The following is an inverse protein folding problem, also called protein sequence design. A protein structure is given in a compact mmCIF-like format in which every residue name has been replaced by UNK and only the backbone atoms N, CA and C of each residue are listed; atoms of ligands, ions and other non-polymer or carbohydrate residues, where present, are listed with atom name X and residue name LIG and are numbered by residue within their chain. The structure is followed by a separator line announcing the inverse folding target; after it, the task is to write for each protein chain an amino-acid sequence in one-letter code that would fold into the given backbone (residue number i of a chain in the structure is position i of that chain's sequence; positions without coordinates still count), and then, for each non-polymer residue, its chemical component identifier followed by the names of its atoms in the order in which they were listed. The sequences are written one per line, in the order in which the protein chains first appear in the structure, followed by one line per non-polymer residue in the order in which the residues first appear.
data_IF_891199829240
#
_entry.id   IF_891199829240
#
_cell.length_a   1.000
_cell.length_b   1.000
_cell.length_c   1.000
_cell.angle_alpha   90.00
_cell.angle_beta   90.00
_cell.angle_gamma   90.00
#
_symmetry.space_group_name_H-M   'P 1'
#
loop_
_entity.id
_entity.type
_entity.pdbx_description
1 polymer ?
#
# COMPACT_ATOMS: atom_id res chain seq x y z
N UNK A 1 31.71 -17.25 1.75
CA UNK A 1 30.66 -17.45 0.82
C UNK A 1 29.53 -16.66 1.13
N UNK A 2 29.76 -15.30 -0.08
CA UNK A 2 28.46 -14.39 -0.08
C UNK A 2 27.63 -14.60 -0.87
N UNK A 3 26.43 -14.95 -0.31
CA UNK A 3 25.26 -15.53 -1.80
C UNK A 3 24.68 -14.08 -2.08
N UNK A 4 25.00 -13.61 -2.85
CA UNK A 4 24.14 -11.98 -3.26
C UNK A 4 22.70 -12.97 -4.09
N UNK A 5 21.56 -12.97 -2.85
CA UNK A 5 20.68 -13.18 -3.73
C UNK A 5 19.69 -12.08 -4.40
N UNK A 6 20.47 -11.81 -5.33
CA UNK A 6 19.53 -10.78 -6.04
C UNK A 6 18.28 -10.88 -6.32
N UNK A 7 17.14 -9.95 -5.88
CA UNK A 7 16.12 -10.05 -5.05
C UNK A 7 14.85 -10.02 -6.41
N UNK A 8 15.01 -11.10 -7.05
CA UNK A 8 14.06 -11.10 -8.29
C UNK A 8 12.73 -10.52 -7.92
N UNK A 9 12.59 -9.44 -8.62
CA UNK A 9 11.23 -8.79 -9.28
C UNK A 9 10.44 -9.85 -8.52
N UNK A 10 9.41 -9.52 -8.00
CA UNK A 10 7.95 -9.95 -7.98
C UNK A 10 7.12 -9.60 -8.86
N UNK A 11 6.85 -10.03 -10.23
CA UNK A 11 5.81 -9.75 -10.77
C UNK A 11 4.55 -9.39 -10.63
N UNK A 12 4.16 -9.76 -8.84
CA UNK A 12 2.76 -9.41 -9.28
C UNK A 12 2.43 -8.23 -9.74
N UNK A 13 0.88 -7.96 -10.31
CA UNK A 13 0.77 -6.77 -10.77
C UNK A 13 0.15 -5.98 -9.65
N UNK A 14 0.87 -5.10 -8.86
CA UNK A 14 0.34 -4.24 -8.60
C UNK A 14 -1.19 -3.07 -8.56
N UNK A 15 -1.82 -3.79 -9.81
CA UNK A 15 -2.97 -3.22 -10.50
C UNK A 15 -4.42 -4.69 -10.26
N UNK A 16 -4.04 -5.37 -9.21
CA UNK A 16 -4.92 -6.67 -9.08
C UNK A 16 -5.99 -6.20 -8.45
N UNK A 17 -5.88 -5.08 -7.85
CA UNK A 17 -7.22 -4.53 -6.95
C UNK A 17 -7.93 -3.41 -7.99
N UNK A 18 -7.50 -2.66 -9.22
CA UNK A 18 -7.67 -1.36 -9.85
C UNK A 18 -9.06 -1.92 -10.53
N UNK A 19 -9.64 -0.62 -10.63
CA UNK A 19 -11.33 -0.56 -11.40
C UNK A 19 -11.09 -1.95 -12.14
N UNK A 20 -12.62 -2.42 -12.58
CA UNK A 20 -13.45 -2.56 -12.05
C UNK A 20 -13.78 -2.88 -10.72
N UNK A 21 -12.30 -3.58 -10.44
CA UNK A 21 -12.67 -4.68 -9.36
C UNK A 21 -13.08 -4.32 -7.26
N UNK A 22 -12.39 -2.93 -7.55
CA UNK A 22 -12.32 -2.20 -6.29
C UNK A 22 -12.36 -0.32 -7.11
N UNK A 23 -13.49 0.27 -6.46
CA UNK A 23 -13.32 1.27 -6.79
C UNK A 23 -12.17 2.39 -6.03
N UNK A 24 -11.68 2.99 -6.38
CA UNK A 24 -10.48 4.12 -5.36
C UNK A 24 -11.33 5.06 -4.27
N UNK A 25 -12.25 5.35 -4.89
CA UNK A 25 -13.00 5.84 -3.79
C UNK A 25 -13.19 5.20 -2.27
N UNK A 26 -13.35 3.88 -2.41
CA UNK A 26 -13.54 3.20 -1.42
C UNK A 26 -12.33 2.88 -0.29
N UNK A 27 -10.75 2.89 -0.95
CA UNK A 27 -9.45 2.66 -0.74
C UNK A 27 -9.14 4.11 -0.47
N UNK A 28 -9.21 5.10 -0.88
CA UNK A 28 -8.67 6.09 -1.04
C UNK A 28 -8.96 6.81 -0.14
N UNK A 29 -7.93 7.50 1.10
CA UNK A 29 -7.86 7.75 2.75
C UNK A 29 -7.50 9.32 2.58
N UNK A 30 -6.49 9.63 1.84
CA UNK A 30 -6.12 10.86 2.03
C UNK A 30 -4.83 11.40 1.03
N UNK A 31 -4.10 12.70 0.81
CA UNK A 31 -3.66 12.93 0.10
C UNK A 31 -2.20 13.59 0.82
N UNK A 32 -1.05 13.30 0.28
CA UNK A 32 -0.07 13.96 0.76
C UNK A 32 0.10 15.80 0.83
N UNK A 33 0.26 16.44 1.72
CA UNK A 33 0.16 17.81 1.92
C UNK A 33 1.53 18.54 1.12
N UNK A 34 2.37 18.09 0.32
CA UNK A 34 3.36 18.24 -0.81
C UNK A 34 2.59 17.95 -2.30
N UNK A 35 2.41 19.86 -3.21
CA UNK A 35 1.99 20.27 -4.21
C UNK A 35 2.90 18.51 -5.01
N UNK A 36 1.86 18.56 -5.96
CA UNK A 36 1.61 17.79 -6.62
C UNK A 36 1.24 16.21 -6.45
N UNK A 37 0.72 16.03 -5.65
CA UNK A 37 0.22 14.86 -4.62
C UNK A 37 -0.78 14.12 -5.51
N UNK A 38 -0.20 13.32 -6.79
CA UNK A 38 -1.15 12.46 -7.44
C UNK A 38 -1.00 10.77 -7.85
N UNK A 39 -0.31 10.75 -7.20
CA UNK A 39 0.74 9.52 -7.54
C UNK A 39 -0.55 8.71 -6.70
N UNK A 40 -1.12 7.24 -6.74
CA UNK A 40 -1.72 6.44 -5.67
C UNK A 40 -0.56 5.64 -5.48
N UNK A 41 -0.17 5.61 -4.32
CA UNK A 41 0.46 4.47 -3.21
C UNK A 41 -0.11 3.87 -1.96
N UNK A 42 -0.04 2.39 -1.94
CA UNK A 42 -0.86 1.89 -1.06
C UNK A 42 -0.12 2.19 0.59
N UNK A 43 -0.55 2.07 1.23
CA UNK A 43 -0.65 2.60 2.28
C UNK A 43 0.35 1.42 3.15
N UNK A 44 -0.12 -0.27 3.10
CA UNK A 44 0.77 -1.26 3.53
C UNK A 44 0.69 -1.30 1.81
N UNK A 45 2.11 -2.02 1.64
CA UNK A 45 2.57 -2.77 0.42
C UNK A 45 1.70 -3.59 -0.34
N UNK A 46 0.90 -3.49 -1.29
CA UNK A 46 -0.32 -4.23 -2.11
C UNK A 46 0.20 -5.75 -2.23
N UNK A 47 1.50 -5.96 -2.42
CA UNK A 47 2.22 -7.65 -2.30
C UNK A 47 1.95 -8.23 -0.77
N UNK A 48 2.29 -7.21 -0.03
CA UNK A 48 1.90 -8.22 1.51
C UNK A 48 0.34 -8.25 1.84
N UNK A 49 -0.53 -7.52 1.03
CA UNK A 49 -1.74 -8.11 1.12
C UNK A 49 -2.02 -8.78 0.21
N UNK A 50 -1.72 -8.83 -0.76
CA UNK A 50 -1.90 -10.28 -1.70
C UNK A 50 -1.80 -11.40 -0.60
N UNK A 51 -0.19 -11.63 -0.44
CA UNK A 51 0.53 -12.33 0.62
C UNK A 51 -0.71 -13.04 1.36
N UNK A 52 -1.01 -12.17 2.21
CA UNK A 52 -2.03 -12.72 3.62
C UNK A 52 -3.20 -13.08 2.69
N UNK A 53 -3.82 -12.40 1.97
CA UNK A 53 -4.98 -13.13 1.27
C UNK A 53 -4.59 -15.06 0.58
N UNK A 54 -3.28 -14.70 0.21
CA UNK A 54 -2.91 -15.92 -0.22
C UNK A 54 -3.10 -16.70 1.30
N UNK A 55 -2.63 -16.57 1.85
CA UNK A 55 -2.27 -17.49 3.29
C UNK A 55 -3.39 -17.71 3.66
N UNK A 56 -4.61 -16.58 3.95
CA UNK A 56 -5.93 -17.16 3.84
C UNK A 56 -6.87 -17.52 3.06
N UNK A 57 -6.48 -18.10 2.46
CA UNK A 57 -6.97 -19.14 0.99
C UNK A 57 -6.65 -19.88 1.44
N UNK A 58 -5.17 -20.67 1.63
CA UNK A 58 -4.72 -21.78 1.80
C UNK A 58 -4.93 -22.40 3.18
N UNK A 59 -5.65 -21.52 4.38
CA UNK A 59 -6.09 -22.06 5.04
C UNK A 59 -7.49 -22.21 5.44
N UNK A 60 -8.81 -22.39 3.99
CA UNK A 60 -9.97 -22.51 4.39
C UNK A 60 -10.83 -21.32 4.90
N UNK A 61 -9.81 -20.73 4.78
CA UNK A 61 -11.09 -19.12 5.44
C UNK A 61 -12.00 -18.18 3.99
N UNK A 62 -12.97 -17.78 5.29
CA UNK A 62 -14.13 -17.57 4.73
C UNK A 62 -14.29 -16.24 3.41
N UNK A 63 -14.67 -16.29 2.33
CA UNK A 63 -14.84 -14.95 1.30
C UNK A 63 -14.84 -13.72 2.38
N UNK A 64 -15.83 -13.78 3.48
CA UNK A 64 -16.27 -12.59 4.31
C UNK A 64 -15.19 -12.25 5.09
N UNK A 65 -14.64 -13.09 5.83
CA UNK A 65 -13.03 -12.88 6.49
C UNK A 65 -11.66 -12.52 5.03
N UNK A 66 -11.58 -12.80 4.11
CA UNK A 66 -10.68 -11.96 3.24
C UNK A 66 -11.33 -10.89 2.92
N UNK A 67 -12.58 -10.63 2.16
CA UNK A 67 -13.15 -9.40 2.15
C UNK A 67 -12.80 -8.44 3.60
N UNK A 68 -13.48 -8.72 4.14
CA UNK A 68 -13.07 -7.66 6.14
C UNK A 68 -11.71 -7.38 5.79
N UNK A 69 -10.69 -8.43 5.59
CA UNK A 69 -8.95 -8.24 5.60
C UNK A 69 -9.09 -7.42 4.43
N UNK A 70 -9.55 -7.17 3.40
CA UNK A 70 -9.16 -6.11 2.11
C UNK A 70 -9.41 -5.12 2.52
N UNK A 71 -10.91 -4.71 2.81
CA UNK A 71 -11.44 -3.68 3.53
C UNK A 71 -10.75 -3.04 4.33
N UNK A 72 -10.15 -3.83 5.43
CA UNK A 72 -9.47 -3.02 6.46
C UNK A 72 -8.22 -2.69 5.60
N UNK A 73 -7.29 -3.25 5.06
CA UNK A 73 -5.89 -3.18 4.58
C UNK A 73 -5.65 -2.35 3.56
N UNK A 74 -6.31 -2.37 2.41
CA UNK A 74 -6.09 -1.85 0.96
C UNK A 74 -6.27 -0.36 1.38
N UNK A 75 -5.42 0.28 1.94
CA UNK A 75 -5.75 1.79 1.56
C UNK A 75 -4.68 2.24 0.65
N UNK A 76 -5.23 3.60 0.04
CA UNK A 76 -4.37 4.53 -0.92
C UNK A 76 -4.23 5.80 -0.09
N UNK A 77 -2.98 6.22 -0.26
CA UNK A 77 -2.16 7.82 -0.53
C UNK A 77 -2.47 8.40 -1.49
N UNK A 78 -2.62 9.03 -1.82
CA UNK A 78 -2.07 10.53 -3.23
C UNK A 78 -0.70 11.02 -2.42
N UNK A 79 0.70 10.72 -3.52
CA UNK A 79 1.53 10.94 -2.77
C UNK A 79 2.60 11.53 -3.98
N UNK A 80 3.35 12.38 -3.88
CA UNK A 80 4.19 13.26 -5.20
C UNK A 80 4.67 11.93 -5.60
N UNK A 81 4.93 12.18 -7.21
CA UNK A 81 6.42 10.99 -7.72
C UNK A 81 7.65 10.93 -6.69
N UNK A 82 8.10 11.96 -5.89
CA UNK A 82 9.39 11.83 -5.17
C UNK A 82 9.22 11.06 -3.81
N UNK A 83 8.00 11.55 -3.30
CA UNK A 83 7.33 10.31 -1.93
C UNK A 83 7.62 9.43 -2.77
N UNK A 84 6.69 8.82 -3.83
CA UNK A 84 6.66 7.36 -4.32
C UNK A 84 8.24 7.13 -4.20
N UNK A 85 8.91 7.63 -4.89
CA UNK A 85 10.91 7.22 -5.12
C UNK A 85 11.26 6.98 -4.21
N UNK A 86 11.03 8.11 -2.94
CA UNK A 86 11.54 7.75 -1.20
C UNK A 86 11.32 6.61 -1.00
N UNK A 87 10.10 5.84 -0.89
CA UNK A 87 9.45 4.69 -0.41
C UNK A 87 10.07 3.53 -1.51
N UNK A 88 10.22 3.64 -2.98
CA UNK A 88 11.09 2.68 -3.69
C UNK A 88 12.13 2.33 -3.30
N UNK A 89 13.03 4.13 -3.35
CA UNK A 89 14.43 3.28 -3.48
C UNK A 89 15.18 3.02 -2.24
N UNK A 90 16.26 2.20 -2.43
CA UNK A 90 16.76 1.46 -1.26
C UNK A 90 17.82 2.48 -0.64
N UNK A 91 18.15 3.53 -1.45
CA UNK A 91 19.24 4.53 -0.87
C UNK A 91 18.31 5.29 -0.15
N UNK A 92 17.04 5.59 0.06
CA UNK A 92 16.54 5.79 0.45
C UNK A 92 15.94 5.65 2.13
N UNK A 93 14.25 4.71 1.99
CA UNK A 93 13.72 3.70 2.92
C UNK A 93 13.43 2.46 2.33
N UNK A 94 13.61 2.15 0.72
CA UNK A 94 13.73 1.26 0.47
C UNK A 94 12.50 -0.25 1.04
N UNK A 95 11.12 0.82 1.14
CA UNK A 95 9.96 0.15 1.58
C UNK A 95 9.04 -0.50 0.63
N UNK A 96 9.35 -0.46 -0.68
CA UNK A 96 8.42 -0.55 -1.96
C UNK A 96 7.91 -1.75 -1.53
N UNK A 97 7.91 -3.07 -0.75
CA UNK A 97 7.48 -4.36 -0.76
C UNK A 97 7.29 -5.22 0.44
N UNK A 98 7.82 -4.31 1.61
CA UNK A 98 8.24 -4.50 3.14
C UNK A 98 7.79 -2.88 3.78
N UNK A 99 6.77 -3.63 4.95
CA UNK A 99 6.86 -2.57 6.17
C UNK A 99 8.35 -2.29 6.76
N UNK A 100 8.11 -1.57 8.27
CA UNK A 100 9.20 -1.37 8.74
C UNK A 100 9.51 -2.60 9.75
N UNK A 101 10.75 -3.06 10.04
CA UNK A 101 11.53 -3.92 10.78
C UNK A 101 10.44 -4.25 12.24
N UNK A 102 9.99 -5.39 12.32
CA UNK A 102 9.05 -6.14 13.42
C UNK A 102 7.50 -5.78 13.18
N UNK A 103 7.54 -4.84 12.08
CA UNK A 103 6.17 -4.73 11.41
C UNK A 103 4.94 -6.01 11.18
N UNK A 104 4.39 -6.18 11.91
CA UNK A 104 2.97 -7.09 11.84
C UNK A 104 1.25 -6.84 11.56
N UNK A 105 0.79 -7.05 10.84
CA UNK A 105 -0.54 -6.98 10.78
C UNK A 105 -1.43 -6.83 11.87
N UNK A 106 -2.40 -5.54 12.29
CA UNK A 106 -2.54 -5.20 13.65
C UNK A 106 -2.09 -4.03 13.90
N UNK A 107 -0.80 -4.01 13.56
CA UNK A 107 -0.04 -2.43 13.99
C UNK A 107 -0.51 -1.23 13.20
N UNK A 108 -0.19 -0.28 13.23
CA UNK A 108 -0.24 1.04 13.09
C UNK A 108 0.53 0.88 11.47
N UNK A 109 -0.65 0.48 10.63
CA UNK A 109 -0.43 0.69 8.78
C UNK A 109 -0.08 1.80 8.67
N UNK A 110 0.26 3.30 9.04
CA UNK A 110 1.35 3.98 8.01
C UNK A 110 2.27 4.52 8.63
N UNK A 111 3.06 3.47 9.09
CA UNK A 111 4.13 3.25 10.07
C UNK A 111 4.93 3.54 8.64
N UNK A 112 4.87 2.93 7.34
CA UNK A 112 5.60 3.09 6.28
C UNK A 112 5.33 4.55 5.59
N UNK A 113 4.41 5.33 5.64
CA UNK A 113 4.52 6.75 5.30
C UNK A 113 5.18 7.78 6.21
N UNK A 114 5.55 6.94 7.39
CA UNK A 114 5.83 8.07 9.03
C UNK A 114 6.96 8.05 8.78
N UNK A 115 7.76 7.15 8.30
CA UNK A 115 9.22 6.27 8.54
C UNK A 115 10.07 7.05 6.83
N UNK A 116 9.04 7.58 6.19
CA UNK A 116 9.51 7.98 4.59
C UNK A 116 9.30 9.84 4.78
N UNK A 117 8.62 10.25 6.16
CA UNK A 117 8.56 11.85 6.02
C UNK A 117 7.76 12.23 5.30
N UNK A 118 6.48 11.35 5.43
CA UNK A 118 5.46 11.67 4.06
C UNK A 118 4.19 12.10 5.40
N UNK A 119 3.47 13.34 5.42
CA UNK A 119 2.23 14.07 6.29
C UNK A 119 1.33 14.04 4.97
N UNK A 120 0.17 13.38 5.25
CA UNK A 120 -1.10 13.82 4.38
C UNK A 120 -2.47 13.96 5.28
N UNK A 121 -3.42 14.77 4.53
CA UNK A 121 -4.48 15.15 5.00
C UNK A 121 -5.40 13.79 4.74
N UNK A 122 -6.62 13.82 5.62
CA UNK A 122 -7.45 12.74 4.40
C UNK A 122 -8.33 13.31 4.01
N UNK A 123 -8.91 12.81 2.76
CA UNK A 123 -9.73 13.11 1.58
C UNK A 123 -11.12 13.37 2.53
N UNK A 124 -11.76 14.17 2.06
CA UNK A 124 -13.34 14.77 2.99
C UNK A 124 -14.28 13.45 1.19
N UNK A 125 -15.55 13.10 1.72
CA UNK A 125 -15.79 12.60 0.83
C UNK A 125 -16.40 13.54 -0.67
N UNK A 126 -16.35 14.77 -0.24
CA UNK A 126 -16.89 15.89 -1.16
C UNK A 126 -15.79 16.11 -2.33
N UNK A 127 -15.00 15.49 -2.56
CA UNK A 127 -13.67 15.70 -3.88
C UNK A 127 -14.28 14.46 -4.93
N UNK A 128 -14.79 13.40 -4.65
CA UNK A 128 -15.73 12.75 -5.89
C UNK A 128 -16.42 13.66 -6.84
N UNK A 129 -16.74 14.38 -6.85
CA UNK A 129 -17.93 14.60 -7.79
C UNK A 129 -17.31 15.05 -9.16
N UNK A 130 -15.73 15.68 -9.45
CA UNK A 130 -15.21 16.23 -10.19
C UNK A 130 -14.47 15.76 -10.43
N UNK A 131 -13.91 14.48 -11.13
CA UNK A 131 -12.96 13.91 -11.80
C UNK A 131 -13.78 13.04 -13.07
#
# INVERSE_FOLDING_TARGET
MSSEGCGRKSNLPTRVWDRPLIDDELVTIGRSTSIGAKQREHVIPCVMIVRACHEMLTRDASDEDIAAFISQHLKIVHVTPEEARRLDSVNAVGMRQSMPANWQFGDDPYARLRAAGIEWEPIEAADAENA
#
